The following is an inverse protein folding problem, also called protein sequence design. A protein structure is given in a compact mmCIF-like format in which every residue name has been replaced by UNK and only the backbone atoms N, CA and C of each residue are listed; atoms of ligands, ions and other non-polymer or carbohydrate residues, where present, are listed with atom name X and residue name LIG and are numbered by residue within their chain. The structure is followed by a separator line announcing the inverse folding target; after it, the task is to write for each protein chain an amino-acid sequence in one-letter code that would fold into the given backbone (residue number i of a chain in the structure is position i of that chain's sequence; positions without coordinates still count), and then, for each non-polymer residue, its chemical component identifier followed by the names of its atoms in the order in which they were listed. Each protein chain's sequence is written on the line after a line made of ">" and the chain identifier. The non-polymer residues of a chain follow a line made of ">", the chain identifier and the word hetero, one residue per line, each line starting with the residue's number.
data_IF_221278683248
#
_entry.id   IF_221278683248
#
_cell.length_a   1.000
_cell.length_b   1.000
_cell.length_c   1.000
_cell.angle_alpha   90.00
_cell.angle_beta   90.00
_cell.angle_gamma   90.00
#
_symmetry.space_group_name_H-M   'P 1'
#
loop_
_entity.id
_entity.type
_entity.pdbx_description
1 polymer ?
#
# COMPACT_ATOMS: atom_id res chain seq x y z
N UNK A 1 -10.84 -17.12 1.33
CA UNK A 1 -10.07 -17.02 2.62
C UNK A 1 -9.15 -15.57 1.93
N UNK A 2 -8.29 -14.30 2.81
CA UNK A 2 -7.52 -13.43 2.06
C UNK A 2 -6.06 -14.03 2.40
N UNK A 3 -5.50 -14.18 1.10
CA UNK A 3 -3.96 -14.66 1.29
C UNK A 3 -2.80 -13.34 2.12
N UNK A 4 -2.40 -13.99 2.74
CA UNK A 4 -1.61 -13.31 3.50
C UNK A 4 0.11 -13.29 3.53
N UNK A 5 0.53 -11.65 3.58
CA UNK A 5 2.17 -12.07 4.11
C UNK A 5 2.27 -11.92 5.56
N UNK A 6 3.32 -12.35 5.98
CA UNK A 6 3.88 -12.02 7.81
C UNK A 6 4.62 -10.99 7.55
N UNK A 7 4.36 -9.87 8.46
CA UNK A 7 5.33 -8.85 8.73
C UNK A 7 6.34 -9.44 9.97
N UNK A 8 7.79 -8.90 9.55
CA UNK A 8 8.43 -9.17 10.27
C UNK A 8 8.54 -9.12 12.24
N UNK A 9 7.62 -8.64 12.47
CA UNK A 9 6.90 -8.42 13.83
C UNK A 9 5.48 -9.56 13.73
N UNK A 10 5.33 -10.44 13.21
CA UNK A 10 4.47 -11.49 13.22
C UNK A 10 3.27 -10.94 12.92
N UNK A 11 2.80 -9.78 12.29
CA UNK A 11 0.88 -9.55 12.40
C UNK A 11 1.02 -9.59 10.77
N UNK A 12 -0.15 -10.65 10.29
CA UNK A 12 -0.71 -10.88 9.48
C UNK A 12 -0.86 -9.77 8.59
N UNK A 13 -0.86 -9.21 7.61
CA UNK A 13 -1.24 -8.38 6.39
C UNK A 13 -1.75 -8.95 4.96
N UNK A 14 -2.88 -8.51 4.59
CA UNK A 14 -3.51 -8.98 3.55
C UNK A 14 -3.23 -8.37 1.84
N UNK A 15 -2.53 -9.46 0.95
CA UNK A 15 -1.68 -9.03 0.14
C UNK A 15 -2.63 -7.89 -1.00
N UNK A 16 -3.71 -8.08 -0.92
CA UNK A 16 -4.49 -7.18 -1.53
C UNK A 16 -4.90 -5.87 -0.55
N UNK A 17 -4.65 -4.77 -0.90
CA UNK A 17 -5.68 -3.62 -0.38
C UNK A 17 -6.59 -3.27 -1.12
N UNK A 18 -7.04 -1.85 -0.22
CA UNK A 18 -8.12 -1.07 -1.19
C UNK A 18 -8.07 0.28 -0.57
N UNK A 19 -6.72 0.94 -2.04
CA UNK A 19 -6.64 2.05 -1.86
C UNK A 19 -7.69 3.23 -1.39
N UNK A 20 -7.61 4.43 -0.79
CA UNK A 20 -8.38 5.19 -0.85
C UNK A 20 -7.96 6.61 -1.00
N UNK A 21 -6.99 6.90 -1.60
CA UNK A 21 -6.52 8.19 -2.23
C UNK A 21 -7.20 8.91 -3.12
N UNK A 22 -8.10 10.44 -3.16
CA UNK A 22 -9.38 10.64 -3.60
C UNK A 22 -10.80 10.22 -3.85
N UNK A 23 -10.83 9.35 -2.71
CA UNK A 23 -12.15 9.36 -2.40
C UNK A 23 -12.54 9.74 -1.05
N UNK A 24 -13.66 10.69 -1.07
CA UNK A 24 -13.93 11.71 -0.26
C UNK A 24 -15.68 11.78 0.88
N UNK A 25 -16.07 12.06 1.80
CA UNK A 25 -17.31 12.11 1.91
C UNK A 25 -18.20 10.55 1.61
N UNK A 26 -19.63 10.46 1.73
CA UNK A 26 -20.22 9.65 1.52
C UNK A 26 -19.61 8.68 0.90
N UNK A 27 -18.62 8.88 -0.58
CA UNK A 27 -17.80 8.08 -1.53
C UNK A 27 -17.14 7.40 -0.57
N UNK A 28 -16.80 8.07 -0.31
CA UNK A 28 -15.67 7.40 0.83
C UNK A 28 -16.08 6.03 1.64
N UNK A 29 -17.48 6.56 2.64
CA UNK A 29 -18.26 5.69 3.15
C UNK A 29 -18.27 4.38 2.07
N UNK A 30 -19.09 4.99 1.33
CA UNK A 30 -19.93 3.34 0.53
C UNK A 30 -18.80 3.36 -0.26
N UNK A 31 -18.01 3.37 -0.74
CA UNK A 31 -16.60 2.42 -1.40
C UNK A 31 -15.79 1.57 -0.12
N UNK A 32 -15.63 2.47 1.04
CA UNK A 32 -15.17 1.27 1.90
C UNK A 32 -16.14 0.07 2.41
N UNK A 33 -17.71 0.24 2.79
CA UNK A 33 -18.64 -0.74 2.84
C UNK A 33 -18.50 -1.72 1.41
N UNK A 34 -18.71 -1.13 0.35
CA UNK A 34 -18.74 -2.29 -0.84
C UNK A 34 -17.36 -2.87 -0.55
N UNK A 35 -15.92 -2.54 -0.60
CA UNK A 35 -14.97 -3.11 -0.39
C UNK A 35 -15.25 -4.43 0.39
N UNK A 36 -15.66 -3.76 1.85
CA UNK A 36 -16.02 -4.59 3.42
C UNK A 36 -16.75 -5.94 2.02
N UNK A 37 -17.87 -5.35 1.76
CA UNK A 37 -18.92 -6.12 1.14
C UNK A 37 -18.31 -7.67 -0.08
N UNK A 38 -17.31 -7.04 -0.65
CA UNK A 38 -16.95 -8.04 -1.51
C UNK A 38 -15.69 -9.52 -1.28
N UNK A 39 -14.77 -8.62 -0.18
CA UNK A 39 -14.09 -9.21 0.59
C UNK A 39 -12.45 -8.95 0.57
N UNK A 40 -12.65 -7.31 0.34
CA UNK A 40 -11.13 -6.49 0.86
C UNK A 40 -10.85 -6.80 2.59
N UNK A 41 -10.13 -6.74 2.75
CA UNK A 41 -9.66 -6.66 4.39
C UNK A 41 -8.59 -5.88 4.62
N UNK A 42 -8.18 -5.21 3.81
CA UNK A 42 -7.20 -4.17 4.39
C UNK A 42 -7.48 -3.31 3.41
N UNK A 43 -7.29 -1.48 3.98
CA UNK A 43 -7.39 -0.25 3.65
C UNK A 43 -6.42 0.31 3.22
N UNK A 44 -6.25 1.47 2.40
CA UNK A 44 -4.81 2.28 2.74
C UNK A 44 -5.59 3.18 2.76
N UNK A 45 -5.34 4.74 3.82
CA UNK A 45 -5.66 5.93 3.88
C UNK A 45 -3.96 6.93 4.33
N UNK A 46 -4.31 7.92 4.60
CA UNK A 46 -3.20 8.96 4.83
C UNK A 46 -4.23 9.79 5.95
N UNK A 47 -3.12 10.85 6.67
CA UNK A 47 -3.33 12.05 7.36
C UNK A 47 -4.02 13.26 5.70
N UNK A 48 -3.12 12.96 4.95
CA UNK A 48 -2.97 14.03 4.04
C UNK A 48 -4.21 13.74 2.79
N UNK A 49 -4.70 12.22 3.02
CA UNK A 49 -5.92 12.24 2.05
C UNK A 49 -7.22 12.74 2.99
N UNK A 50 -6.80 13.24 3.86
CA UNK A 50 -8.65 13.74 4.48
C UNK A 50 -9.66 13.41 4.91
N UNK A 51 -9.42 11.94 5.13
CA UNK A 51 -10.58 10.72 4.85
C UNK A 51 -10.51 9.65 5.92
N UNK A 52 -9.66 9.92 6.51
CA UNK A 52 -9.80 9.07 8.01
C UNK A 52 -11.15 8.55 8.42
N UNK A 53 -11.78 9.52 8.80
CA UNK A 53 -13.07 10.00 9.55
C UNK A 53 -14.09 8.61 8.43
N UNK A 54 -13.61 9.37 7.50
CA UNK A 54 -15.07 8.26 6.18
C UNK A 54 -14.69 6.95 6.58
N UNK A 55 -13.21 6.91 6.56
CA UNK A 55 -12.83 5.50 6.26
C UNK A 55 -13.37 4.84 7.96
N UNK A 56 -13.22 5.16 8.77
CA UNK A 56 -13.96 4.69 10.42
C UNK A 56 -15.43 4.18 10.24
N UNK A 57 -16.30 5.76 9.68
CA UNK A 57 -17.45 5.51 9.48
C UNK A 57 -18.25 4.26 8.54
N UNK A 58 -17.26 4.42 7.45
CA UNK A 58 -17.64 3.30 6.47
C UNK A 58 -17.67 1.59 7.18
N UNK A 59 -16.13 1.55 8.26
CA UNK A 59 -16.43 -0.18 8.35
C UNK A 59 -17.35 0.42 9.73
N UNK A 60 -17.21 0.91 10.71
CA UNK A 60 -18.86 1.15 11.51
C UNK A 60 -19.90 0.49 10.61
N UNK A 61 -20.18 1.45 9.70
CA UNK A 61 -21.85 1.21 9.11
C UNK A 61 -21.55 -0.48 8.61
N UNK A 62 -20.52 -0.73 8.34
CA UNK A 62 -20.52 -1.86 7.61
C UNK A 62 -20.33 -3.49 8.65
N UNK A 63 -20.89 -3.20 9.88
CA UNK A 63 -20.93 -4.18 10.85
C UNK A 63 -19.98 -5.10 10.59
N UNK A 64 -18.94 -5.04 10.29
CA UNK A 64 -18.10 -6.03 9.95
C UNK A 64 -17.03 -5.72 11.46
N UNK A 65 -16.47 -7.41 11.68
CA UNK A 65 -15.30 -6.93 13.22
C UNK A 65 -14.08 -6.40 12.91
N UNK A 66 -14.10 -5.20 13.61
CA UNK A 66 -12.53 -4.44 13.05
C UNK A 66 -11.40 -5.36 13.23
N UNK A 67 -11.37 -5.97 14.14
CA UNK A 67 -9.98 -7.17 14.03
C UNK A 67 -9.61 -7.97 13.34
N UNK A 68 -11.04 -8.13 12.36
CA UNK A 68 -10.68 -8.74 10.84
C UNK A 68 -10.06 -7.87 9.70
N UNK A 69 -9.80 -6.50 9.99
CA UNK A 69 -9.65 -5.75 9.00
C UNK A 69 -8.16 -5.39 9.24
N UNK A 70 -6.93 -4.81 8.00
CA UNK A 70 -6.15 -4.48 8.11
C UNK A 70 -6.49 -2.71 8.10
N UNK A 71 -5.51 -1.80 8.86
CA UNK A 71 -6.16 -0.55 8.07
C UNK A 71 -4.69 -0.11 8.56
N UNK A 72 -4.14 0.78 7.04
CA UNK A 72 -3.10 1.46 6.89
C UNK A 72 -3.52 2.97 7.16
N UNK A 73 -2.71 3.75 7.86
CA UNK A 73 -2.61 5.54 7.42
C UNK A 73 -1.23 5.58 7.37
N UNK A 74 -0.95 7.03 7.23
CA UNK A 74 0.21 7.62 6.85
C UNK A 74 1.02 8.95 7.85
N UNK A 75 1.63 9.32 8.09
CA UNK A 75 1.58 10.49 9.09
C UNK A 75 2.22 11.53 7.46
N UNK A 76 1.43 12.78 7.70
CA UNK A 76 1.88 13.88 7.35
C UNK A 76 2.67 15.12 7.32
N UNK A 77 3.28 14.50 8.86
CA UNK A 77 3.80 15.55 9.67
C UNK A 77 5.48 15.52 9.86
N UNK A 78 6.06 16.09 10.16
CA UNK A 78 7.52 16.32 10.36
C UNK A 78 8.29 16.16 11.99
N UNK A 79 9.22 15.26 11.82
CA UNK A 79 9.38 15.47 13.77
C UNK A 79 8.70 15.09 14.75
N UNK A 80 9.12 15.07 15.91
CA UNK A 80 8.19 13.70 16.94
C UNK A 80 6.83 14.50 17.49
N UNK A 81 7.12 15.63 18.09
CA UNK A 81 5.84 16.24 18.85
C UNK A 81 4.78 16.55 17.46
N UNK A 82 5.13 17.00 16.41
CA UNK A 82 4.28 17.27 15.45
C UNK A 82 3.69 15.40 15.04
N UNK A 83 4.48 14.69 14.45
CA UNK A 83 3.94 13.37 14.13
C UNK A 83 3.33 12.82 15.74
N UNK A 84 3.71 12.75 16.74
CA UNK A 84 2.50 12.34 17.69
C UNK A 84 1.42 12.94 18.41
N UNK A 85 1.35 13.98 17.66
CA UNK A 85 -0.42 15.00 18.07
C UNK A 85 -0.64 14.40 16.66
N UNK A 86 -0.32 14.64 15.51
CA UNK A 86 -0.59 13.90 14.23
C UNK A 86 -1.57 12.36 14.23
N UNK A 87 -1.06 11.41 14.96
CA UNK A 87 -1.44 10.03 15.23
C UNK A 87 -2.45 10.14 16.50
N UNK A 88 -2.80 11.29 17.44
CA UNK A 88 -3.84 11.04 17.86
C UNK A 88 -5.05 11.78 17.30
N UNK A 89 -4.72 12.76 16.75
CA UNK A 89 -5.86 13.05 15.70
C UNK A 89 -6.13 11.91 14.80
N UNK A 90 -5.20 11.69 13.93
CA UNK A 90 -5.55 10.18 13.38
C UNK A 90 -6.38 9.34 13.97
N UNK A 91 -6.03 9.05 15.17
CA UNK A 91 -7.05 7.73 15.73
C UNK A 91 -8.38 8.63 16.22
N UNK A 92 -8.59 9.72 16.90
CA UNK A 92 -9.85 10.78 17.29
C UNK A 92 -10.84 10.88 15.98
N UNK A 93 -9.79 11.05 14.66
CA UNK A 93 -10.84 10.96 13.54
C UNK A 93 -11.49 9.62 13.12
N UNK A 94 -10.62 8.41 13.03
CA UNK A 94 -10.80 7.10 13.12
C UNK A 94 -11.64 6.85 13.44
N UNK A 95 -12.01 6.72 14.92
CA UNK A 95 -12.93 6.78 15.71
C UNK A 95 -12.52 5.07 16.14
N UNK A 96 -11.36 4.48 15.88
CA UNK A 96 -10.99 3.50 16.63
C UNK A 96 -9.60 3.29 17.66
N UNK A 97 -9.17 2.28 18.28
CA UNK A 97 -8.09 2.75 19.63
C UNK A 97 -6.68 2.55 18.86
N UNK A 98 -6.41 1.73 17.57
CA UNK A 98 -5.89 1.22 16.98
C UNK A 98 -6.04 1.41 15.50
N UNK A 99 -4.89 1.44 14.44
CA UNK A 99 -4.27 1.29 13.23
C UNK A 99 -3.35 -0.28 13.74
N UNK A 100 -3.70 -1.05 11.89
CA UNK A 100 -3.09 -1.56 11.96
C UNK A 100 -1.26 -1.59 11.64
N UNK A 101 -1.43 -0.18 10.78
CA UNK A 101 0.21 -0.11 10.56
C UNK A 101 0.10 1.67 9.88
N UNK A 102 1.06 2.01 10.70
CA UNK A 102 1.19 3.37 10.25
C UNK A 102 2.95 3.81 9.88
N UNK A 103 2.35 4.39 8.55
CA UNK A 103 4.03 4.71 7.94
C UNK A 103 4.19 6.06 7.94
N UNK A 104 5.27 6.52 7.88
CA UNK A 104 6.09 8.21 7.10
C UNK A 104 5.39 7.88 5.74
N UNK A 105 4.93 8.97 5.43
CA UNK A 105 4.37 9.01 3.57
C UNK A 105 5.15 9.19 3.32
N UNK A 106 5.91 10.18 3.14
CA UNK A 106 7.25 10.78 2.24
C UNK A 106 8.81 10.88 3.42
N UNK A 107 9.79 10.92 3.06
CA UNK A 107 11.10 11.54 3.77
C UNK A 107 11.00 12.70 3.90
N UNK A 108 11.34 13.65 4.58
CA UNK A 108 11.30 15.38 5.03
C UNK A 108 12.91 15.30 5.65
N UNK A 109 12.86 16.12 6.52
CA UNK A 109 14.14 16.82 6.85
C UNK A 109 14.35 16.40 8.81
N UNK A 110 13.35 15.88 9.26
CA UNK A 110 13.18 14.71 10.37
C UNK A 110 12.48 14.25 10.85
N UNK A 111 13.23 12.58 9.99
CA UNK A 111 12.95 11.64 9.77
C UNK A 111 12.88 11.20 11.18
N UNK A 112 13.91 10.88 11.94
CA UNK A 112 14.51 10.56 12.79
C UNK A 112 13.63 10.47 14.24
N UNK A 113 13.14 12.08 14.72
CA UNK A 113 11.72 12.34 15.15
C UNK A 113 10.59 11.78 14.96
N UNK A 114 10.17 11.77 13.46
CA UNK A 114 9.16 11.50 13.27
C UNK A 114 8.87 9.65 13.05
N UNK A 115 10.38 8.54 13.21
CA UNK A 115 10.12 8.01 13.23
C UNK A 115 10.29 6.99 14.79
N UNK A 116 10.48 8.11 15.29
CA UNK A 116 10.40 8.04 17.42
C UNK A 116 9.23 8.22 17.92
N UNK A 117 8.26 8.98 16.81
CA UNK A 117 7.11 9.47 17.80
C UNK A 117 6.10 8.06 17.35
N UNK A 118 6.21 7.31 16.27
CA UNK A 118 5.74 5.72 15.58
C UNK A 118 6.04 4.67 16.40
N UNK A 119 7.85 4.62 17.06
CA UNK A 119 7.89 3.35 17.46
C UNK A 119 7.24 4.03 19.37
N UNK A 120 7.27 5.13 19.96
CA UNK A 120 6.04 5.25 20.91
C UNK A 120 5.05 4.55 20.47
N UNK A 121 4.11 5.13 19.26
CA UNK A 121 2.56 4.71 19.17
C UNK A 121 2.37 3.43 18.92
N UNK A 122 3.89 2.56 18.43
CA UNK A 122 3.98 1.22 18.25
C UNK A 122 4.03 0.55 19.66
N UNK A 123 4.68 1.19 20.74
CA UNK A 123 4.83 0.78 21.94
C UNK A 123 3.55 0.87 23.01
N UNK A 124 2.77 1.65 23.10
CA UNK A 124 1.72 2.21 23.23
C UNK A 124 0.09 1.49 23.00
N UNK A 125 0.61 0.78 22.07
CA UNK A 125 -0.29 -0.28 21.32
C UNK A 125 -1.32 0.46 19.97
N UNK A 126 -0.98 1.87 19.96
CA UNK A 126 -2.10 2.77 18.90
C UNK A 126 -1.99 2.30 17.59
N UNK A 127 -0.94 1.30 16.86
CA UNK A 127 -0.37 0.33 15.87
C UNK A 127 -0.18 -0.48 16.09
N UNK A 128 -0.19 -1.86 15.34
CA UNK A 128 0.25 -3.12 15.44
C UNK A 128 1.26 -3.14 14.52
N UNK A 129 1.95 -2.27 13.64
CA UNK A 129 2.77 -1.96 12.65
C UNK A 129 3.49 -0.40 12.45
N UNK A 130 4.63 -0.69 12.37
CA UNK A 130 4.96 0.82 11.57
C UNK A 130 5.76 0.10 10.44
N UNK A 131 6.22 1.60 9.48
CA UNK A 131 7.01 1.64 8.19
C UNK A 131 7.00 2.59 8.29
N UNK A 132 7.35 2.56 6.51
CA UNK A 132 7.69 3.96 6.01
C UNK A 132 7.35 3.49 4.22
N UNK A 133 7.24 4.88 3.58
CA UNK A 133 6.65 4.99 2.00
C UNK A 133 7.78 5.95 1.51
N UNK A 134 8.19 5.54 0.75
CA UNK A 134 9.04 6.36 -0.31
C UNK A 134 10.34 6.60 0.25
N UNK A 135 10.55 5.84 0.93
CA UNK A 135 12.26 5.71 1.10
C UNK A 135 13.21 5.38 0.65
N UNK A 136 14.30 5.59 0.27
CA UNK A 136 15.18 5.03 -0.48
C UNK A 136 16.36 4.30 0.22
N UNK A 137 17.05 3.63 -0.30
CA UNK A 137 17.41 2.55 0.53
C UNK A 137 18.98 3.34 1.48
N UNK A 138 19.44 4.61 1.27
CA UNK A 138 19.88 5.04 2.50
C UNK A 138 19.13 5.78 3.78
N UNK A 139 17.97 6.48 3.30
CA UNK A 139 17.26 6.85 4.50
C UNK A 139 16.56 5.63 4.91
N UNK A 140 16.35 4.34 4.39
CA UNK A 140 15.76 3.50 5.18
C UNK A 140 16.68 2.83 6.18
N UNK A 141 18.17 2.69 5.52
CA UNK A 141 19.10 2.01 6.48
C UNK A 141 19.23 3.20 7.50
N UNK A 142 19.04 4.41 7.15
CA UNK A 142 19.00 5.32 8.44
C UNK A 142 18.32 5.04 9.52
N UNK A 143 16.68 4.77 9.27
CA UNK A 143 16.20 4.41 10.37
C UNK A 143 16.26 2.95 10.85
N UNK A 144 16.72 2.21 10.20
CA UNK A 144 16.85 0.32 10.12
C UNK A 144 17.77 0.50 11.71
N UNK A 145 19.13 1.13 11.33
CA UNK A 145 20.30 1.18 12.48
C UNK A 145 20.07 2.07 13.61
N UNK A 146 19.25 3.10 13.04
CA UNK A 146 18.89 4.28 14.90
C UNK A 146 17.48 3.16 15.79
N UNK A 147 17.04 2.72 15.62
CA UNK A 147 15.70 2.53 16.22
C UNK A 147 15.90 0.39 16.64
N UNK A 148 15.55 0.25 17.79
CA UNK A 148 15.08 -1.37 17.98
C UNK A 148 14.04 -1.39 17.03
N UNK A 149 12.69 -0.70 17.52
CA UNK A 149 11.64 -1.31 16.63
C UNK A 149 11.88 -1.25 15.17
N UNK A 150 11.82 -2.47 14.16
CA UNK A 150 12.07 -2.09 12.79
C UNK A 150 10.95 -1.65 11.99
N UNK A 151 11.21 -1.06 11.05
CA UNK A 151 9.99 -1.22 9.90
C UNK A 151 9.49 -2.30 9.81
N UNK A 152 8.45 -2.58 8.90
CA UNK A 152 7.74 -3.73 8.50
C UNK A 152 7.46 -3.64 7.40
N UNK A 153 7.37 -2.54 6.40
CA UNK A 153 6.97 -2.34 4.98
C UNK A 153 7.44 -0.82 4.49
N UNK A 154 8.09 -0.66 3.25
CA UNK A 154 8.45 0.32 2.44
C UNK A 154 7.28 0.22 1.41
N UNK A 155 6.46 1.38 1.21
CA UNK A 155 4.99 1.50 1.03
C UNK A 155 5.92 2.29 -0.82
N UNK A 156 6.19 2.00 -1.61
CA UNK A 156 6.29 2.74 -3.15
C UNK A 156 5.86 2.50 -4.41
N UNK A 157 5.94 3.61 -5.19
CA UNK A 157 5.39 3.33 -6.23
C UNK A 157 5.77 2.49 -7.01
N UNK A 158 5.19 1.27 -7.27
CA UNK A 158 5.60 0.12 -8.39
C UNK A 158 3.94 -0.13 -9.35
N UNK A 159 5.00 -0.58 -10.33
CA UNK A 159 4.01 -0.84 -11.50
C UNK A 159 4.98 -1.35 -12.45
N UNK A 160 4.04 -2.08 -13.86
CA UNK A 160 4.65 -2.52 -15.24
C UNK A 160 5.72 -2.02 -15.74
N UNK A 161 5.69 -0.27 -15.58
CA UNK A 161 6.99 0.45 -16.19
C UNK A 161 8.40 0.63 -15.55
N UNK A 162 7.86 0.49 -13.85
CA UNK A 162 8.97 0.54 -12.58
C UNK A 162 8.52 -0.22 -11.70
N UNK A 163 9.12 -1.26 -12.03
CA UNK A 163 9.29 -2.40 -11.28
C UNK A 163 10.28 -2.52 -9.50
N UNK A 164 10.81 -1.59 -9.68
CA UNK A 164 11.78 -1.41 -8.38
C UNK A 164 12.70 -2.32 -8.24
N UNK A 165 13.11 -2.99 -8.90
CA UNK A 165 13.65 -4.29 -8.57
C UNK A 165 15.23 -4.58 -7.86
N UNK A 166 15.88 -2.91 -8.16
CA UNK A 166 16.83 -3.08 -6.87
C UNK A 166 15.95 -2.58 -5.74
N UNK A 167 15.66 -1.70 -4.96
CA UNK A 167 14.80 -1.50 -4.03
C UNK A 167 13.90 -2.96 -3.24
N UNK A 168 13.46 -3.59 -4.46
CA UNK A 168 12.42 -4.94 -3.86
C UNK A 168 13.73 -6.32 -3.28
N UNK A 169 14.78 -6.29 -4.41
CA UNK A 169 16.08 -7.06 -3.44
C UNK A 169 16.32 -6.45 -2.41
N UNK A 170 16.81 -5.16 -2.21
CA UNK A 170 16.75 -4.62 -0.87
C UNK A 170 15.81 -4.79 0.64
N UNK A 171 14.77 -4.87 -0.02
CA UNK A 171 13.68 -4.75 1.03
C UNK A 171 13.67 -6.73 1.79
N UNK A 172 13.64 -7.77 0.11
CA UNK A 172 13.82 -9.07 0.55
C UNK A 172 15.06 -9.24 1.31
N UNK A 173 16.28 -8.44 1.20
CA UNK A 173 17.21 -8.85 1.89
C UNK A 173 17.36 -9.03 3.50
N UNK A 174 16.45 -7.59 3.82
CA UNK A 174 16.27 -7.15 5.26
C UNK A 174 14.82 -7.89 5.87
N UNK A 175 14.43 -8.94 4.83
CA UNK A 175 12.66 -9.24 5.34
C UNK A 175 12.06 -8.08 5.76
N UNK A 176 11.76 -7.23 4.95
CA UNK A 176 10.84 -6.30 5.22
C UNK A 176 9.82 -6.05 3.41
N UNK A 177 8.18 -5.91 3.85
CA UNK A 177 7.21 -6.42 2.73
C UNK A 177 7.51 -4.78 2.29
N UNK A 178 7.78 -4.87 0.49
CA UNK A 178 7.24 -3.90 -0.69
C UNK A 178 5.68 -4.03 -0.78
N UNK A 179 5.31 -3.07 -0.32
CA UNK A 179 3.94 -2.53 -1.20
C UNK A 179 4.24 -1.49 -2.05
N UNK A 180 3.29 -1.75 -3.19
CA UNK A 180 2.86 -0.82 -4.53
C UNK A 180 1.54 0.11 -4.11
N UNK A 181 2.00 1.24 -4.24
CA UNK A 181 1.10 2.44 -4.36
C UNK A 181 0.97 2.27 -6.00
N UNK A 182 0.03 3.00 -6.36
CA UNK A 182 -0.09 3.27 -7.87
C UNK A 182 -0.13 2.09 -9.03
N UNK A 183 -0.67 0.90 -8.81
CA UNK A 183 0.30 -0.31 -9.16
C UNK A 183 -0.57 -0.38 -10.55
N UNK A 184 -1.44 0.59 -10.91
CA UNK A 184 -2.02 1.50 -12.46
C UNK A 184 -1.29 2.17 -13.50
N UNK A 185 -0.01 2.72 -12.70
CA UNK A 185 0.93 3.98 -13.46
C UNK A 185 -0.46 4.96 -13.12
N UNK A 186 -0.81 5.25 -11.96
CA UNK A 186 -1.30 6.28 -11.89
C UNK A 186 -2.29 6.82 -12.20
N UNK A 187 -3.24 7.87 -12.13
CA UNK A 187 -4.66 7.95 -12.00
C UNK A 187 -5.18 8.06 -13.40
N UNK A 188 -6.73 7.55 -13.45
CA UNK A 188 -6.87 7.12 -14.54
C UNK A 188 -6.46 5.26 -15.13
N UNK A 189 -5.32 4.78 -14.44
CA UNK A 189 -4.73 3.88 -14.73
C UNK A 189 -4.30 3.68 -16.20
N UNK A 190 -2.95 4.66 -16.42
CA UNK A 190 -2.85 4.57 -18.25
C UNK A 190 -2.36 3.43 -18.54
N UNK A 191 -1.77 2.61 -17.74
CA UNK A 191 -0.98 0.87 -18.17
C UNK A 191 -1.68 -0.07 -18.32
N UNK A 192 -3.10 0.48 -18.09
CA UNK A 192 -4.42 -0.39 -18.82
C UNK A 192 -4.54 -0.13 -20.15
N UNK A 193 -4.08 0.43 -20.68
CA UNK A 193 -4.19 0.79 -22.28
C UNK A 193 -2.73 0.28 -23.26
N UNK A 194 -2.00 -0.42 -22.58
CA UNK A 194 -0.56 -0.77 -22.98
C UNK A 194 -0.96 -2.11 -23.90
N UNK A 195 -0.32 -2.15 -25.08
CA UNK A 195 -0.85 -3.05 -25.89
C UNK A 195 -0.64 -4.59 -25.95
N UNK A 196 1.20 -4.57 -25.43
CA UNK A 196 1.12 -6.18 -24.48
C UNK A 196 1.13 -6.38 -23.16
N UNK A 197 0.28 -5.64 -22.45
CA UNK A 197 -0.60 -5.57 -21.30
C UNK A 197 -2.10 -6.37 -22.04
N UNK A 198 -1.93 -5.60 -22.78
CA UNK A 198 -3.44 -6.37 -23.27
C UNK A 198 -3.51 -7.70 -23.93
N UNK A 199 -2.55 -8.12 -25.27
CA UNK A 199 -2.04 -9.23 -25.43
C UNK A 199 -2.15 -10.17 -24.62
N UNK A 200 -1.30 -10.23 -23.51
CA UNK A 200 -1.22 -10.87 -22.41
C UNK A 200 -2.52 -10.93 -21.67
N UNK A 201 -3.34 -10.17 -21.52
CA UNK A 201 -4.75 -10.42 -20.85
C UNK A 201 -5.51 -11.11 -21.49
N UNK A 202 -5.64 -10.81 -22.99
CA UNK A 202 -6.15 -11.23 -23.90
C UNK A 202 -6.04 -12.97 -23.93
N UNK A 203 -4.80 -13.39 -24.23
CA UNK A 203 -4.24 -14.68 -24.15
C UNK A 203 -4.73 -15.46 -22.67
N UNK A 204 -4.99 -15.23 -22.13
CA UNK A 204 -5.03 -15.43 -20.49
C UNK A 204 -6.71 -15.18 -20.18
N UNK A 205 -7.41 -14.70 -21.10
CA UNK A 205 -8.96 -14.84 -20.86
C UNK A 205 -9.18 -13.92 -19.40
N UNK A 206 -8.13 -12.62 -19.11
CA UNK A 206 -8.51 -12.13 -18.02
C UNK A 206 -8.17 -10.51 -18.72
N UNK A 207 -8.58 -9.40 -17.31
CA UNK A 207 -8.60 -8.21 -17.93
C UNK A 207 -7.03 -7.63 -17.83
N UNK A 208 -6.81 -6.66 -18.27
CA UNK A 208 -4.89 -5.99 -17.96
C UNK A 208 -5.27 -5.71 -16.52
N UNK A 209 -6.01 -5.19 -15.84
CA UNK A 209 -6.14 -5.02 -14.47
C UNK A 209 -5.90 -5.94 -13.56
N UNK A 210 -6.11 -7.59 -14.12
CA UNK A 210 -6.28 -8.63 -13.36
C UNK A 210 -4.79 -9.19 -13.55
N UNK A 211 -3.99 -8.88 -14.34
CA UNK A 211 -2.76 -9.41 -15.19
C UNK A 211 -1.99 -8.63 -14.33
N UNK A 212 -2.02 -6.88 -14.54
CA UNK A 212 -0.74 -6.77 -13.72
C UNK A 212 -1.06 -6.37 -12.09
N UNK A 213 -1.90 -6.38 -11.66
CA UNK A 213 -2.27 -7.45 -10.42
C UNK A 213 -1.72 -8.59 -9.68
N UNK A 214 -1.58 -9.34 -10.97
CA UNK A 214 -1.10 -10.85 -10.51
C UNK A 214 0.32 -10.98 -10.91
N UNK A 215 0.64 -10.11 -11.85
CA UNK A 215 2.13 -10.09 -12.19
C UNK A 215 2.99 -9.21 -10.57
N UNK A 216 2.49 -8.37 -10.23
CA UNK A 216 3.23 -7.77 -9.21
C UNK A 216 2.74 -8.93 -7.68
N UNK A 217 1.76 -9.48 -7.78
CA UNK A 217 1.94 -10.47 -6.26
C UNK A 217 2.49 -11.70 -6.62
N UNK A 218 3.03 -11.99 -7.91
CA UNK A 218 3.63 -13.10 -8.17
C UNK A 218 4.95 -12.52 -7.76
N UNK A 219 5.50 -11.14 -8.22
CA UNK A 219 7.35 -11.05 -7.79
C UNK A 219 6.74 -10.60 -5.96
N UNK A 220 5.81 -11.05 -5.34
CA UNK A 220 6.00 -11.00 -3.92
C UNK A 220 5.63 -9.51 -3.32
N UNK A 221 5.15 -8.67 -4.10
CA UNK A 221 4.43 -7.05 -3.80
C UNK A 221 3.32 -7.47 -3.10
N UNK A 222 3.00 -6.39 -2.53
CA UNK A 222 1.68 -6.39 -1.79
C UNK A 222 1.05 -5.10 -2.84
N UNK A 223 -0.17 -5.14 -3.00
CA UNK A 223 -1.12 -4.04 -4.17
C UNK A 223 -2.01 -3.47 -3.62
N UNK A 224 -2.05 -2.26 -3.79
CA UNK A 224 -3.51 -1.39 -3.14
C UNK A 224 -4.15 -0.53 -4.54
N UNK A 225 -4.73 -1.53 -4.90
CA UNK A 225 -5.69 -0.94 -6.23
C UNK A 225 -6.60 0.29 -5.76
N UNK A 226 -6.86 1.43 -6.43
CA UNK A 226 -8.45 2.27 -6.17
C UNK A 226 -9.04 2.28 -7.20
N UNK A 227 -10.48 2.39 -7.35
CA UNK A 227 -11.41 2.21 -7.82
C UNK A 227 -12.71 2.86 -6.25
N UNK A 228 -13.53 3.42 -7.06
CA UNK A 228 -14.57 3.54 -6.66
C UNK A 228 -15.87 2.76 -7.78
N UNK A 229 -15.95 2.14 -8.39
CA UNK A 229 -16.29 1.28 -8.81
C UNK A 229 -16.60 -0.54 -8.38
N UNK A 230 -17.91 -0.73 -7.90
CA UNK A 230 -17.99 -1.81 -6.97
C UNK A 230 -17.76 -3.25 -7.51
N UNK A 231 -18.16 -3.00 -9.11
CA UNK A 231 -17.56 -4.41 -10.58
C UNK A 231 -16.21 -4.54 -10.37
N UNK A 232 -15.40 -2.97 -10.29
CA UNK A 232 -13.87 -2.79 -10.36
C UNK A 232 -13.64 -3.57 -8.89
N UNK A 233 -13.49 -3.65 -8.15
CA UNK A 233 -13.38 -4.41 -6.80
C UNK A 233 -13.53 -5.52 -6.89
N UNK A 234 -14.56 -6.18 -7.44
CA UNK A 234 -14.68 -7.50 -7.24
C UNK A 234 -14.01 -8.09 -8.57
N UNK A 235 -13.25 -7.56 -9.56
CA UNK A 235 -12.62 -7.60 -10.83
C UNK A 235 -11.04 -7.70 -10.03
N UNK A 236 -10.69 -6.79 -9.36
CA UNK A 236 -9.44 -6.88 -8.58
C UNK A 236 -9.08 -7.69 -7.68
N UNK A 237 -10.11 -8.42 -7.18
CA UNK A 237 -10.02 -9.30 -6.03
C UNK A 237 -9.69 -10.84 -7.04
N UNK A 238 -10.71 -10.56 -8.06
CA UNK A 238 -10.70 -12.27 -8.50
C UNK A 238 -8.94 -12.82 -9.22
N UNK A 239 -8.32 -12.58 -9.30
CA UNK A 239 -6.77 -12.78 -9.25
C UNK A 239 -5.67 -14.23 -8.85
N UNK A 240 -6.70 -14.44 -7.96
CA UNK A 240 -6.28 -15.88 -7.01
C UNK A 240 -6.57 -17.36 -7.85
N UNK A 241 -7.27 -17.31 -8.94
CA UNK A 241 -7.49 -18.60 -9.20
C UNK A 241 -6.91 -18.69 -10.86
N UNK A 242 -5.95 -17.88 -10.97
CA UNK A 242 -5.12 -18.45 -12.15
C UNK A 242 -3.34 -17.83 -11.78
N UNK A 243 -2.35 -18.27 -12.81
CA UNK A 243 -1.35 -18.12 -12.40
C UNK A 243 -0.69 -17.26 -14.25
N UNK A 244 0.15 -16.70 -14.41
CA UNK A 244 0.57 -16.07 -15.44
C UNK A 244 1.92 -17.35 -15.41
N UNK A 245 2.45 -17.52 -16.89
CA UNK A 245 3.57 -18.19 -17.13
C UNK A 245 4.59 -17.57 -17.41
N UNK A 246 5.85 -18.57 -17.13
CA UNK A 246 7.10 -17.96 -17.04
C UNK A 246 7.71 -16.97 -18.44
N UNK A 247 6.99 -17.74 -19.12
CA UNK A 247 6.91 -16.92 -21.09
C UNK A 247 5.94 -15.22 -20.36
N UNK A 248 5.16 -15.59 -20.05
CA UNK A 248 4.12 -14.19 -19.87
C UNK A 248 4.84 -12.85 -18.68
N UNK A 249 5.38 -13.47 -17.69
CA UNK A 249 6.56 -13.26 -17.06
C UNK A 249 7.59 -12.50 -17.32
N UNK A 250 8.15 -12.76 -18.21
CA UNK A 250 9.22 -12.44 -19.20
C UNK A 250 8.80 -11.16 -19.64
N UNK A 251 7.63 -11.40 -20.77
CA UNK A 251 7.38 -10.32 -21.42
C UNK A 251 6.93 -9.10 -20.74
N UNK A 252 6.25 -9.17 -19.30
CA UNK A 252 5.70 -8.54 -18.50
C UNK A 252 6.98 -7.24 -18.49
N UNK A 253 7.76 -8.26 -17.59
CA UNK A 253 8.81 -7.69 -17.10
C UNK A 253 9.84 -6.90 -18.04
N UNK A 254 9.63 -7.42 -19.37
CA UNK A 254 10.60 -6.64 -20.53
C UNK A 254 9.74 -5.27 -20.61
N UNK A 255 8.52 -4.30 -20.04
CA UNK A 255 8.28 -3.38 -20.14
C UNK A 255 8.57 -2.58 -18.89
N UNK A 256 9.63 -2.91 -18.14
CA UNK A 256 10.06 -2.05 -17.19
C UNK A 256 11.31 -1.43 -17.88
N UNK A 257 10.80 0.48 -17.41
CA UNK A 257 11.71 1.18 -18.29
C UNK A 257 12.38 1.69 -16.90
N UNK A 258 12.24 1.65 -15.45
CA UNK A 258 13.42 2.04 -14.74
C UNK A 258 12.64 3.29 -14.62
N UNK A 259 11.82 3.85 -14.83
CA UNK A 259 10.82 5.60 -14.71
C UNK A 259 9.70 5.31 -13.82
N UNK A 260 9.43 5.89 -12.76
CA UNK A 260 8.06 6.39 -11.84
C UNK A 260 7.37 7.21 -12.71
N UNK A 261 6.60 8.15 -12.55
CA UNK A 261 5.71 9.46 -13.26
C UNK A 261 4.08 9.04 -12.65
N UNK A 262 3.86 8.72 -11.62
CA UNK A 262 2.63 8.26 -11.41
C UNK A 262 2.07 9.85 -10.83
N UNK A 263 3.43 9.96 -10.14
CA UNK A 263 3.20 11.43 -9.24
C UNK A 263 4.65 12.81 -9.30
N UNK A 264 4.89 14.06 -9.27
CA UNK A 264 5.43 14.78 -9.55
C UNK A 264 6.79 14.03 -8.94
N UNK A 265 6.18 13.88 -7.71
CA UNK A 265 7.61 13.44 -6.80
C UNK A 265 8.18 11.94 -7.07
N UNK A 266 7.53 11.31 -7.76
CA UNK A 266 7.90 9.82 -8.01
C UNK A 266 9.44 10.09 -8.63
N UNK A 267 10.09 9.11 -7.58
CA UNK A 267 11.60 8.39 -7.68
C UNK A 267 11.64 7.78 -9.06
N UNK A 268 13.03 8.13 -9.71
CA UNK A 268 13.55 7.10 -10.51
C UNK A 268 14.35 5.93 -9.83
N UNK A 269 14.14 5.17 -10.55
CA UNK A 269 15.17 3.38 -9.91
C UNK A 269 16.53 4.37 -9.33
N UNK A 270 17.17 5.07 -10.04
CA UNK A 270 18.23 5.14 -9.33
C UNK A 270 18.45 5.90 -7.74
N UNK A 271 17.69 6.21 -7.58
CA UNK A 271 17.30 7.30 -6.12
C UNK A 271 17.39 5.81 -5.20
N UNK A 272 17.08 4.18 -5.44
CA UNK A 272 16.49 3.91 -4.77
C UNK A 272 17.70 2.41 -4.29
#
# INVERSE_FOLDING_TARGET
>A
MSVNVILNNGVKMPIIGFGLWALYSNECIQCVKDAISVGYRHFDTAQVYRNEREVGEGIRQSKFPRDQLFVTTKTGTNGYSATKRGIEESLKKFGFPYFDLILIHWPQSDNLGTYRALEEAYKEGKCRAIGLSNFNQREFLEIYNNFQTKPTVNQIETHLHFNQKKMHNFLLKYNYIHESWSPFGGPGGKLLNDQTLKSVASKNHKTPAQILLRYLLHLGIVVIPKTAKKSRMIENLNIFNFSLSDADIKILASLDTGKGGSWPYSMHEEFY
#
